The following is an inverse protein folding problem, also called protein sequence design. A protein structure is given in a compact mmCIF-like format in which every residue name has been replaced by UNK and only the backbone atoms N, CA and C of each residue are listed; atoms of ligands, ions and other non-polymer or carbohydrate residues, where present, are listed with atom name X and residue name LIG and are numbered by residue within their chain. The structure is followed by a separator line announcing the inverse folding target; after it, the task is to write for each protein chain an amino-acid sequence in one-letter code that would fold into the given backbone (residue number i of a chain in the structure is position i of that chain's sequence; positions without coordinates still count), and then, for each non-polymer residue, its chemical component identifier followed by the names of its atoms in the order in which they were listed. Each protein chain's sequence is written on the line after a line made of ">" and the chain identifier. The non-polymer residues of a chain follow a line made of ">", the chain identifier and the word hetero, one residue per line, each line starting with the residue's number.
data_IF_996098079797
#
_entry.id   IF_996098079797
#
_cell.length_a   1.000
_cell.length_b   1.000
_cell.length_c   1.000
_cell.angle_alpha   90.00
_cell.angle_beta   90.00
_cell.angle_gamma   90.00
#
_symmetry.space_group_name_H-M   'P 1'
#
loop_
_entity.id
_entity.type
_entity.pdbx_description
1 polymer ?
#
# COMPACT_ATOMS: atom_id res chain seq x y z
N UNK A 1 22.41 11.09 -32.28
CA UNK A 1 22.59 12.70 -31.16
C UNK A 1 24.37 12.70 -30.88
N UNK A 2 24.84 11.14 -30.94
CA UNK A 2 26.01 11.16 -30.07
C UNK A 2 27.22 12.11 -31.19
N UNK A 3 26.88 11.68 -32.15
CA UNK A 3 27.79 12.53 -33.31
C UNK A 3 27.72 13.82 -33.47
N UNK A 4 26.74 14.66 -33.02
CA UNK A 4 26.34 15.82 -32.78
C UNK A 4 26.72 16.71 -31.39
N UNK A 5 27.17 15.97 -30.20
CA UNK A 5 27.79 16.31 -29.34
C UNK A 5 29.24 16.04 -29.10
N UNK A 6 29.74 14.94 -30.26
CA UNK A 6 31.04 14.28 -30.15
C UNK A 6 31.26 13.08 -29.20
N UNK A 7 30.19 12.81 -28.88
CA UNK A 7 30.45 11.54 -28.00
C UNK A 7 29.80 9.92 -28.54
N UNK A 8 30.10 8.54 -27.91
CA UNK A 8 29.82 7.66 -28.93
C UNK A 8 28.06 7.24 -28.32
N UNK A 9 27.47 7.06 -29.39
CA UNK A 9 26.08 6.88 -29.39
C UNK A 9 25.57 6.46 -28.25
N UNK A 10 25.79 5.06 -27.87
CA UNK A 10 25.95 4.24 -26.70
C UNK A 10 25.65 5.12 -25.57
N UNK A 11 26.74 5.98 -25.68
CA UNK A 11 27.05 6.63 -24.20
C UNK A 11 26.06 8.09 -24.01
N UNK A 12 25.79 8.66 -25.39
CA UNK A 12 24.61 9.77 -25.23
C UNK A 12 22.84 8.99 -24.93
N UNK A 13 22.91 7.75 -25.26
CA UNK A 13 21.36 6.47 -25.18
C UNK A 13 21.44 6.67 -23.54
N UNK A 14 22.20 5.97 -22.75
CA UNK A 14 23.03 5.99 -21.71
C UNK A 14 22.57 7.12 -20.88
N UNK A 15 23.44 8.02 -20.96
CA UNK A 15 23.28 9.50 -20.39
C UNK A 15 21.78 9.71 -20.01
N UNK A 16 20.65 10.01 -21.62
CA UNK A 16 19.65 9.96 -21.66
C UNK A 16 18.57 9.09 -20.68
N UNK A 17 18.96 8.14 -21.30
CA UNK A 17 17.76 6.74 -20.04
C UNK A 17 18.31 7.16 -18.42
N UNK A 18 19.56 7.40 -18.08
CA UNK A 18 19.24 7.62 -16.70
C UNK A 18 19.19 9.17 -16.03
N UNK A 19 19.48 10.06 -16.80
CA UNK A 19 18.76 11.61 -17.12
C UNK A 19 17.42 11.23 -16.59
N UNK A 20 16.86 10.66 -17.48
CA UNK A 20 15.25 10.48 -17.50
C UNK A 20 14.59 9.57 -16.59
N UNK A 21 15.45 8.85 -15.85
CA UNK A 21 14.98 7.67 -14.59
C UNK A 21 14.98 8.09 -13.49
N UNK A 22 16.52 9.06 -13.42
CA UNK A 22 16.40 10.18 -12.35
C UNK A 22 15.30 11.06 -11.80
N UNK A 23 14.94 11.80 -13.09
CA UNK A 23 13.80 12.82 -13.00
C UNK A 23 12.84 12.13 -12.66
N UNK A 24 12.81 11.19 -13.27
CA UNK A 24 10.75 10.25 -13.10
C UNK A 24 11.15 9.80 -11.73
N UNK A 25 12.12 9.05 -10.51
CA UNK A 25 12.02 8.81 -9.06
C UNK A 25 11.99 9.78 -8.54
N UNK A 26 12.91 11.64 -8.95
CA UNK A 26 12.80 13.02 -8.06
C UNK A 26 10.97 13.43 -8.29
N UNK A 27 10.49 13.26 -9.30
CA UNK A 27 9.66 14.01 -9.37
C UNK A 27 8.51 12.64 -8.16
N UNK A 28 8.20 11.25 -8.75
CA UNK A 28 7.39 10.70 -7.82
C UNK A 28 7.39 10.25 -6.65
N UNK A 29 8.67 10.64 -5.95
CA UNK A 29 9.37 10.93 -4.12
C UNK A 29 8.83 12.41 -4.22
N UNK A 30 8.92 13.68 -4.81
CA UNK A 30 8.37 15.27 -4.78
C UNK A 30 6.70 14.69 -4.08
N UNK A 31 6.03 14.23 -4.94
CA UNK A 31 4.51 13.58 -5.60
C UNK A 31 3.97 12.65 -4.20
N UNK A 32 4.77 11.72 -4.09
CA UNK A 32 4.47 10.91 -3.22
C UNK A 32 4.45 11.61 -1.58
N UNK A 33 5.73 12.67 -1.19
CA UNK A 33 5.91 13.50 -0.15
C UNK A 33 4.50 14.27 0.08
N UNK A 34 4.17 15.26 -0.78
CA UNK A 34 3.52 15.54 -0.84
C UNK A 34 1.76 15.13 -0.67
N UNK A 35 1.51 14.14 -1.18
CA UNK A 35 0.57 13.31 -1.34
C UNK A 35 0.32 13.09 0.24
N UNK A 36 1.64 12.49 1.12
CA UNK A 36 1.67 11.95 2.29
C UNK A 36 1.67 13.08 3.60
N UNK A 37 2.00 14.66 3.59
CA UNK A 37 1.93 15.88 3.85
C UNK A 37 0.11 16.32 3.78
N UNK A 38 -0.52 15.88 2.66
CA UNK A 38 -1.91 16.37 2.60
C UNK A 38 -2.94 16.21 3.30
N UNK A 39 -2.24 14.31 3.25
CA UNK A 39 -3.24 13.14 4.16
C UNK A 39 -3.16 13.63 5.82
N UNK A 40 -1.42 13.58 6.31
CA UNK A 40 -1.36 13.98 7.40
C UNK A 40 -2.21 15.56 8.09
N UNK A 41 -2.28 16.41 7.15
CA UNK A 41 -2.92 17.27 7.48
C UNK A 41 -4.21 17.26 8.17
N UNK A 42 -5.06 16.37 6.95
CA UNK A 42 -6.55 16.02 7.09
C UNK A 42 -6.98 14.99 8.70
N UNK A 43 -5.82 14.35 8.98
CA UNK A 43 -6.26 13.14 9.86
C UNK A 43 -4.98 12.73 10.82
N UNK A 44 -5.54 12.77 12.39
CA UNK A 44 -4.45 12.51 12.90
C UNK A 44 -3.75 11.21 12.78
N UNK A 45 -2.57 10.85 13.14
CA UNK A 45 -1.84 9.31 12.69
C UNK A 45 -1.53 8.77 14.24
N UNK A 46 -2.54 7.76 13.95
CA UNK A 46 -2.80 6.87 15.57
C UNK A 46 -1.40 5.94 15.75
N UNK A 47 -1.31 5.73 17.13
CA UNK A 47 -0.90 4.51 17.73
C UNK A 47 -0.88 3.33 16.86
N UNK A 48 -0.35 2.44 16.74
CA UNK A 48 -0.68 0.92 16.91
C UNK A 48 -1.76 0.33 17.82
N UNK A 49 -2.06 0.81 18.76
CA UNK A 49 -3.34 0.83 19.59
C UNK A 49 -4.36 1.30 19.70
N UNK A 50 -4.26 1.98 19.08
CA UNK A 50 -5.45 3.07 18.65
C UNK A 50 -6.20 2.89 17.81
N UNK A 51 -5.21 2.23 16.41
CA UNK A 51 -5.43 2.01 15.69
C UNK A 51 -6.28 0.57 15.41
N UNK A 52 -5.77 -0.47 16.54
CA UNK A 52 -6.48 -1.47 16.36
C UNK A 52 -7.55 -1.39 17.08
N UNK A 53 -7.62 -0.49 18.18
CA UNK A 53 -9.39 -0.09 19.03
C UNK A 53 -10.19 0.17 18.03
N UNK A 54 -9.57 1.18 16.76
CA UNK A 54 -10.46 1.70 15.33
C UNK A 54 -11.09 0.81 14.57
N UNK A 55 -10.37 -0.81 14.72
CA UNK A 55 -10.67 -1.78 13.62
C UNK A 55 -11.34 -2.66 14.60
N UNK A 56 -11.63 -2.88 15.98
CA UNK A 56 -11.97 -3.72 16.94
C UNK A 56 -13.54 -4.34 16.32
N UNK A 57 -14.47 -3.26 15.92
CA UNK A 57 -15.66 -3.63 15.65
C UNK A 57 -15.68 -4.39 14.00
N UNK A 58 -14.77 -3.86 13.04
CA UNK A 58 -14.81 -4.30 11.36
C UNK A 58 -14.09 -5.95 11.17
N UNK A 59 -12.84 -6.09 12.03
CA UNK A 59 -12.72 -7.39 11.76
C UNK A 59 -11.55 -8.02 12.64
N UNK A 60 -11.27 -9.20 12.85
CA UNK A 60 -10.29 -9.34 13.85
C UNK A 60 -8.65 -9.01 13.80
N UNK A 61 -8.38 -8.65 15.11
CA UNK A 61 -6.72 -8.26 15.64
C UNK A 61 -5.88 -8.62 15.00
N UNK A 62 -5.62 -9.97 14.03
CA UNK A 62 -5.14 -10.27 13.23
C UNK A 62 -4.72 -9.47 12.76
N UNK A 63 -6.04 -9.47 11.65
CA UNK A 63 -6.12 -8.55 10.69
C UNK A 63 -5.99 -7.29 10.58
N UNK A 64 -6.50 -6.53 11.88
CA UNK A 64 -5.96 -5.36 11.76
C UNK A 64 -4.39 -5.21 11.31
N UNK A 65 -3.95 -6.05 12.22
CA UNK A 65 -2.64 -6.13 12.86
C UNK A 65 -1.66 -6.41 11.70
N UNK A 66 -2.12 -6.87 10.59
CA UNK A 66 -1.77 -7.74 9.45
C UNK A 66 -1.49 -6.34 8.50
N UNK A 67 -2.64 -5.64 8.65
CA UNK A 67 -2.82 -4.72 7.81
C UNK A 67 -2.15 -3.18 8.16
N UNK A 68 -1.98 -3.15 9.12
CA UNK A 68 -1.06 -1.88 10.16
C UNK A 68 0.43 -2.53 9.96
N UNK A 69 0.99 -3.65 9.79
CA UNK A 69 2.36 -3.51 9.30
C UNK A 69 2.45 -3.76 8.21
N UNK A 70 1.74 -4.22 7.36
CA UNK A 70 1.80 -4.02 5.73
C UNK A 70 1.70 -2.88 5.26
N UNK A 71 1.18 -1.64 5.86
CA UNK A 71 0.78 -0.52 5.45
C UNK A 71 1.85 0.17 6.11
N UNK A 72 2.50 0.42 7.51
CA UNK A 72 2.91 1.07 8.09
C UNK A 72 4.73 0.90 7.31
N UNK A 73 4.73 0.06 6.42
CA UNK A 73 6.49 -0.04 5.94
C UNK A 73 6.50 0.56 4.20
N UNK A 74 5.02 1.35 3.94
CA UNK A 74 5.42 2.21 3.15
C UNK A 74 4.89 3.71 2.95
N UNK A 75 4.70 3.98 4.60
CA UNK A 75 4.30 4.89 4.64
C UNK A 75 4.86 6.18 6.03
N UNK A 76 5.68 5.19 6.55
CA UNK A 76 6.94 5.24 7.51
C UNK A 76 8.04 5.95 6.98
N UNK A 77 8.84 7.16 7.22
CA UNK A 77 8.15 7.63 9.07
C UNK A 77 7.41 8.84 8.87
N UNK A 78 6.88 8.80 8.06
CA UNK A 78 5.95 10.36 7.59
C UNK A 78 4.40 9.87 8.44
N UNK A 79 4.09 9.23 7.96
CA UNK A 79 2.67 8.68 8.12
C UNK A 79 2.36 7.81 9.11
N UNK A 80 1.14 7.03 10.04
CA UNK A 80 1.36 5.85 10.45
C UNK A 80 -0.48 5.21 10.02
N UNK A 81 -0.67 4.19 9.76
CA UNK A 81 -1.64 3.98 8.51
C UNK A 81 -3.48 4.30 9.57
N UNK A 82 -4.05 4.92 9.19
CA UNK A 82 -5.49 5.16 9.38
C UNK A 82 -6.67 4.14 8.92
N UNK A 83 -7.44 3.60 9.81
CA UNK A 83 -8.50 2.98 8.51
C UNK A 83 -9.55 3.30 7.95
N UNK A 84 -9.79 4.62 7.40
CA UNK A 84 -10.27 4.93 6.94
C UNK A 84 -9.07 6.04 5.46
N UNK A 85 -8.01 5.74 5.52
CA UNK A 85 -7.04 6.05 4.30
C UNK A 85 -7.37 5.04 3.04
N UNK A 86 -7.48 5.62 1.95
CA UNK A 86 -7.25 5.37 0.91
C UNK A 86 -6.28 4.36 0.65
N UNK A 87 -5.93 2.70 0.37
CA UNK A 87 -4.82 2.42 -0.28
C UNK A 87 -3.87 2.91 -1.13
N UNK A 88 -4.70 3.48 -2.35
CA UNK A 88 -4.16 3.78 -3.28
C UNK A 88 -3.85 5.56 -3.45
N UNK A 89 -4.78 5.66 -3.10
CA UNK A 89 -4.92 7.71 -2.85
C UNK A 89 -4.18 7.99 -2.32
N UNK A 90 -4.49 7.79 -1.18
CA UNK A 90 -3.94 8.67 0.24
C UNK A 90 -2.86 7.85 1.13
N UNK A 91 -2.11 6.86 0.65
CA UNK A 91 -1.52 5.93 1.37
C UNK A 91 -0.38 5.96 0.06
N UNK A 92 -0.71 6.26 -1.32
CA UNK A 92 0.10 5.68 -2.35
C UNK A 92 0.87 4.26 -2.50
N UNK A 93 0.07 3.25 -2.28
CA UNK A 93 0.61 1.73 -2.40
C UNK A 93 0.02 1.30 -3.59
N UNK A 94 0.80 0.30 -4.33
CA UNK A 94 0.86 0.20 -5.62
C UNK A 94 -0.22 -1.04 -5.51
N UNK A 95 -0.92 -0.81 -6.77
CA UNK A 95 -2.46 -1.64 -7.12
C UNK A 95 -2.01 -3.28 -6.82
N UNK A 96 -0.69 -3.89 -7.48
CA UNK A 96 -0.16 -4.68 -7.56
C UNK A 96 0.41 -5.48 -6.24
N UNK A 97 0.33 -4.73 -5.33
CA UNK A 97 0.80 -5.38 -3.84
C UNK A 97 -0.55 -5.74 -2.95
N UNK A 98 -1.73 -4.38 -3.56
CA UNK A 98 -3.37 -4.42 -2.96
C UNK A 98 -3.93 -5.63 -3.37
N UNK A 99 -3.93 -5.98 -4.67
CA UNK A 99 -4.33 -6.59 -4.98
C UNK A 99 -3.57 -8.17 -5.60
N UNK A 100 -2.56 -8.65 -5.35
CA UNK A 100 -1.83 -9.78 -6.03
C UNK A 100 -1.34 -10.21 -4.14
N UNK A 101 -0.48 -9.45 -3.89
CA UNK A 101 0.77 -9.59 -2.65
C UNK A 101 0.35 -10.09 -1.71
N UNK A 102 -0.75 -9.35 -0.94
CA UNK A 102 -1.15 -9.21 0.70
C UNK A 102 -2.56 -9.89 0.60
N UNK A 103 -3.03 -9.94 -0.49
CA UNK A 103 -3.95 -11.33 0.09
C UNK A 103 -3.69 -12.31 0.00
N UNK A 104 -2.37 -13.24 -0.51
CA UNK A 104 -1.95 -14.19 -1.05
C UNK A 104 -0.89 -14.52 0.29
N UNK A 105 -0.37 -12.94 0.74
CA UNK A 105 0.37 -13.47 1.78
C UNK A 105 -0.42 -13.56 3.22
N UNK A 106 -1.65 -13.20 3.30
CA UNK A 106 -2.51 -13.25 4.19
C UNK A 106 -3.41 -15.19 4.21
N UNK A 107 -3.51 -15.21 3.27
CA UNK A 107 -3.94 -16.65 2.84
C UNK A 107 -2.80 -17.49 3.46
N UNK A 108 -1.88 -17.38 2.87
CA UNK A 108 -0.74 -18.19 3.43
C UNK A 108 -0.89 -18.12 4.99
N UNK A 109 -0.92 -17.00 5.58
CA UNK A 109 -0.34 -16.96 7.16
C UNK A 109 -1.77 -17.82 7.56
N UNK A 110 -3.26 -17.91 7.15
CA UNK A 110 -4.21 -18.39 7.50
C UNK A 110 -4.49 -19.90 7.04
N UNK A 111 -3.42 -20.69 6.53
CA UNK A 111 -3.18 -22.03 6.11
C UNK A 111 -4.01 -22.00 4.75
N UNK A 112 -5.04 -21.48 4.19
CA UNK A 112 -5.63 -21.01 3.17
C UNK A 112 -5.48 -20.86 2.02
N UNK A 113 -5.77 -21.36 0.98
CA UNK A 113 -5.99 -21.24 -0.17
C UNK A 113 -6.08 -20.07 -0.76
N UNK A 114 -5.47 -18.64 -1.51
CA UNK A 114 -6.13 -17.39 -2.06
C UNK A 114 -7.32 -17.67 -2.76
N UNK A 115 -7.50 -18.64 -3.64
CA UNK A 115 -8.64 -18.83 -3.86
C UNK A 115 -9.99 -18.76 -3.49
N UNK A 116 -9.93 -19.01 -1.81
CA UNK A 116 -11.11 -19.27 -1.08
C UNK A 116 -11.51 -17.57 -0.62
N UNK A 117 -10.49 -16.84 -0.71
CA UNK A 117 -11.01 -15.45 -0.75
C UNK A 117 -12.25 -15.14 -1.65
N UNK A 118 -13.08 -14.41 -0.74
CA UNK A 118 -14.50 -14.19 -1.69
C UNK A 118 -13.90 -12.99 -2.21
N UNK A 119 -14.36 -12.73 -3.45
CA UNK A 119 -14.38 -11.68 -4.60
C UNK A 119 -14.79 -10.02 -3.81
N UNK A 120 -13.89 -8.92 -3.86
CA UNK A 120 -13.91 -8.08 -3.61
C UNK A 120 -14.99 -7.31 -4.16
N UNK A 121 -15.93 -6.72 -2.79
CA UNK A 121 -17.37 -6.37 -3.20
C UNK A 121 -17.09 -5.28 -4.25
N UNK A 122 -17.50 -4.65 -4.80
CA UNK A 122 -17.80 -3.68 -6.08
C UNK A 122 -18.21 -2.25 -5.29
N UNK A 123 -19.00 -2.21 -4.21
CA UNK A 123 -19.33 -1.09 -3.69
C UNK A 123 -18.46 -0.58 -2.43
N UNK A 124 -17.27 -1.48 -2.04
CA UNK A 124 -16.85 -0.88 -1.17
C UNK A 124 -15.64 0.10 -1.74
N UNK A 125 -15.20 1.29 -1.16
CA UNK A 125 -14.05 1.55 -1.38
C UNK A 125 -13.07 0.80 -0.57
N UNK A 126 -11.71 1.24 -1.59
CA UNK A 126 -10.47 0.80 -1.02
C UNK A 126 -9.68 1.00 0.10
N UNK A 127 -10.59 0.96 1.28
CA UNK A 127 -9.93 1.90 2.32
C UNK A 127 -8.90 0.64 3.58
N UNK A 128 -7.79 0.77 4.21
CA UNK A 128 -7.50 0.51 5.27
C UNK A 128 -8.69 -0.98 5.72
N UNK A 129 -9.55 0.00 6.55
CA UNK A 129 -10.49 -1.01 7.04
C UNK A 129 -11.37 -2.10 6.28
N UNK A 130 -12.01 -1.78 5.11
CA UNK A 130 -12.71 -2.24 4.16
C UNK A 130 -11.83 -3.59 3.90
N UNK A 131 -10.88 -3.33 3.72
CA UNK A 131 -9.58 -4.15 3.18
C UNK A 131 -8.97 -5.03 4.04
N UNK A 132 -9.10 -4.88 5.49
CA UNK A 132 -9.07 -5.71 6.55
C UNK A 132 -10.31 -6.71 6.73
N UNK A 133 -11.52 -6.12 6.44
CA UNK A 133 -12.76 -6.47 6.68
C UNK A 133 -12.49 -7.69 5.93
N UNK A 134 -12.30 -7.33 4.26
CA UNK A 134 -12.69 -8.31 3.46
C UNK A 134 -11.90 -9.32 3.37
N UNK A 135 -10.46 -9.27 3.92
CA UNK A 135 -9.24 -10.90 4.27
C UNK A 135 -9.82 -11.50 5.59
N UNK A 136 -10.38 -10.75 6.44
CA UNK A 136 -10.95 -11.36 7.41
C UNK A 136 -12.26 -12.42 7.27
N UNK A 137 -13.46 -12.33 6.30
CA UNK A 137 -14.37 -12.79 5.64
C UNK A 137 -13.81 -14.06 5.49
N UNK A 138 -12.32 -14.12 4.97
CA UNK A 138 -11.49 -15.22 4.32
C UNK A 138 -11.41 -16.69 5.38
N UNK A 139 -11.41 -15.79 6.52
CA UNK A 139 -11.20 -16.71 8.15
C UNK A 139 -12.22 -18.06 7.80
N UNK A 140 -11.44 -19.46 7.95
CA UNK A 140 -12.31 -20.26 8.68
C UNK A 140 -12.76 -19.68 10.28
N UNK A 141 -14.52 -19.81 10.56
CA UNK A 141 -14.75 -19.75 11.86
C UNK A 141 -14.09 -20.76 12.59
N UNK A 142 -13.29 -20.64 13.77
CA UNK A 142 -12.75 -21.55 14.62
C UNK A 142 -13.98 -22.30 15.04
N UNK A 143 -14.16 -23.67 14.94
CA UNK A 143 -14.79 -24.03 15.58
C UNK A 143 -14.60 -24.37 17.34
N UNK A 144 -15.21 -23.42 17.96
CA UNK A 144 -15.35 -23.10 19.41
C UNK A 144 -15.57 -24.70 20.08
#
# INVERSE_FOLDING_TARGET
>A
MGEWLGIPEWLAVTIFAVTALTGWLALSFVMIRRAHRRVAVRRPNPTETEFLAMMAQDCSPDAARFLWAQTLSYVEPRLTPHPDDLLLDDLCIDDGDVTMDWPQVWAERQGLPKSDLPDWPKEWPLTVRNFARWLDLGRPIAAE
#
